data_IF_643780381909
#
_entry.id   IF_643780381909
#
_cell.length_a   1.000
_cell.length_b   1.000
_cell.length_c   1.000
_cell.angle_alpha   90.00
_cell.angle_beta   90.00
_cell.angle_gamma   90.00
#
_symmetry.space_group_name_H-M   'P 1'
#
loop_
_entity.id
_entity.type
_entity.pdbx_description
1 polymer ?
#
# COMPACT_ATOMS: atom_id res chain seq x y z
N UNK A 1 7.34 -9.69 -37.73
CA UNK A 1 8.26 -9.10 -36.94
C UNK A 1 7.39 -8.31 -36.75
N UNK A 2 6.20 -8.08 -37.16
CA UNK A 2 5.32 -7.15 -37.15
C UNK A 2 3.97 -7.19 -36.46
N UNK A 3 3.94 -8.52 -36.14
CA UNK A 3 2.80 -9.00 -35.16
C UNK A 3 3.63 -9.66 -33.22
N UNK A 4 5.20 -9.24 -33.48
CA UNK A 4 5.40 -9.62 -32.22
C UNK A 4 6.13 -8.25 -31.15
N UNK A 5 5.65 -7.28 -32.30
CA UNK A 5 5.43 -5.84 -31.85
C UNK A 5 4.42 -5.27 -31.46
N UNK A 6 3.71 -5.83 -32.08
CA UNK A 6 2.02 -5.43 -31.35
C UNK A 6 1.92 -6.47 -29.80
N UNK A 7 1.94 -7.07 -29.86
CA UNK A 7 2.08 -8.27 -28.83
C UNK A 7 3.20 -7.56 -27.68
N UNK A 8 3.89 -7.00 -27.88
CA UNK A 8 4.97 -6.23 -27.08
C UNK A 8 4.68 -5.13 -26.82
N UNK A 9 4.09 -4.33 -27.14
CA UNK A 9 3.38 -3.18 -27.20
C UNK A 9 2.25 -3.16 -26.37
N UNK A 10 1.38 -4.27 -26.77
CA UNK A 10 0.19 -4.47 -25.75
C UNK A 10 0.43 -4.72 -24.62
N UNK A 11 1.39 -5.65 -24.16
CA UNK A 11 2.43 -5.86 -23.11
C UNK A 11 2.87 -5.24 -22.56
N UNK A 12 3.92 -4.14 -23.37
CA UNK A 12 3.92 -2.63 -22.34
C UNK A 12 3.16 -1.94 -21.96
N UNK A 13 1.89 -1.58 -22.87
CA UNK A 13 0.58 -0.97 -22.06
C UNK A 13 0.05 -1.69 -21.13
N UNK A 14 0.03 -2.89 -21.09
CA UNK A 14 -0.74 -3.51 -20.07
C UNK A 14 0.29 -3.26 -18.82
N UNK A 15 1.74 -3.84 -19.14
CA UNK A 15 2.93 -3.25 -17.69
C UNK A 15 2.83 -1.57 -17.15
N UNK A 16 2.76 -1.00 -18.25
CA UNK A 16 2.55 0.19 -17.66
C UNK A 16 1.11 0.66 -16.97
N UNK A 17 0.27 -0.11 -17.55
CA UNK A 17 -1.22 0.11 -17.14
C UNK A 17 -1.25 -0.45 -15.41
N UNK A 18 -0.55 -1.67 -15.24
CA UNK A 18 -0.28 -1.68 -13.72
C UNK A 18 0.76 -2.14 -13.21
N UNK A 19 1.80 -1.11 -13.33
CA UNK A 19 2.96 -0.22 -12.78
C UNK A 19 1.96 1.53 -12.60
N UNK A 20 1.38 1.92 -13.82
CA UNK A 20 0.29 3.00 -13.62
C UNK A 20 -0.91 2.62 -12.15
N UNK A 21 -1.41 1.41 -12.42
CA UNK A 21 -2.89 1.07 -11.33
C UNK A 21 -1.71 1.13 -9.97
N UNK A 22 -0.57 0.54 -9.79
CA UNK A 22 0.57 0.23 -8.59
C UNK A 22 0.89 2.09 -8.41
N UNK A 23 1.17 2.77 -9.58
CA UNK A 23 1.45 4.22 -9.00
C UNK A 23 -0.32 5.12 -8.86
N UNK A 24 -0.67 4.59 -9.34
CA UNK A 24 -2.46 5.18 -8.75
C UNK A 24 -3.03 4.75 -7.61
N UNK A 25 -2.38 3.28 -7.21
CA UNK A 25 -3.23 2.96 -6.13
C UNK A 25 -1.75 3.50 -4.92
N UNK A 26 -0.82 3.32 -5.05
CA UNK A 26 -0.24 4.44 -4.11
C UNK A 26 -0.08 5.81 -4.46
N UNK A 27 -0.68 6.25 -5.06
CA UNK A 27 -1.17 8.31 -5.24
C UNK A 27 -2.58 8.03 -4.25
N UNK A 28 -3.47 7.22 -4.54
CA UNK A 28 -4.84 7.11 -4.02
C UNK A 28 -4.57 6.63 -2.27
N UNK A 29 -3.60 5.35 -2.20
CA UNK A 29 -3.68 4.81 -0.73
C UNK A 29 -2.37 6.32 0.09
N UNK A 30 -1.59 7.10 -0.47
CA UNK A 30 -0.93 7.63 -0.34
C UNK A 30 -1.77 8.62 0.69
N UNK A 31 -2.70 9.19 -0.49
CA UNK A 31 -3.27 10.20 -0.48
C UNK A 31 -4.54 10.17 0.91
N UNK A 32 -4.94 8.91 0.89
CA UNK A 32 -6.13 8.01 1.72
C UNK A 32 -5.35 8.38 3.41
N UNK A 33 -3.49 7.51 3.86
CA UNK A 33 -2.81 7.59 4.76
C UNK A 33 -2.47 8.79 5.22
N UNK A 34 -2.16 9.78 4.34
CA UNK A 34 -2.07 11.32 4.73
C UNK A 34 -2.79 11.77 5.03
N UNK A 35 -4.63 11.41 4.69
CA UNK A 35 -5.53 11.99 4.86
C UNK A 35 -5.70 11.84 6.53
N UNK A 36 -5.71 10.62 6.20
CA UNK A 36 -6.01 9.94 7.92
C UNK A 36 -4.77 10.37 9.37
N UNK A 37 -3.53 10.89 8.36
CA UNK A 37 -2.61 10.84 9.15
C UNK A 37 -2.68 12.56 9.78
N UNK A 38 -2.85 13.14 8.58
CA UNK A 38 -3.57 14.78 9.13
C UNK A 38 -4.26 15.04 9.84
N UNK A 39 -5.35 14.13 9.86
CA UNK A 39 -6.62 14.22 10.65
C UNK A 39 -6.27 14.01 11.85
N UNK A 40 -5.43 12.77 12.52
CA UNK A 40 -5.06 12.61 13.67
C UNK A 40 -4.26 13.76 14.26
N UNK A 41 -3.35 14.20 13.14
CA UNK A 41 -2.49 15.33 14.20
C UNK A 41 -2.97 16.81 14.14
N UNK A 42 -3.63 16.98 12.84
CA UNK A 42 -4.14 18.34 13.13
C UNK A 42 -5.76 18.39 13.49
N UNK A 43 -6.29 17.63 13.34
CA UNK A 43 -7.94 18.06 13.58
C UNK A 43 -8.55 16.86 15.09
N UNK A 44 -7.50 16.13 15.19
CA UNK A 44 -7.60 15.29 16.89
C UNK A 44 -6.60 16.06 17.66
N UNK A 45 -7.37 16.62 18.90
CA UNK A 45 -6.67 17.48 19.87
C UNK A 45 -5.85 16.70 20.63
N UNK A 46 -5.10 16.45 20.37
CA UNK A 46 -3.99 15.10 21.14
C UNK A 46 -2.90 15.91 22.14
N UNK A 47 -2.93 14.98 23.30
CA UNK A 47 -2.54 15.79 24.06
C UNK A 47 -0.86 15.48 24.08
N UNK A 48 0.12 16.25 24.63
CA UNK A 48 1.29 16.05 24.91
C UNK A 48 1.88 14.69 24.91
N UNK A 49 1.65 14.05 25.90
CA UNK A 49 1.55 12.30 26.35
C UNK A 49 1.23 11.56 24.59
N UNK A 50 -0.01 11.55 24.31
CA UNK A 50 -0.02 10.77 22.94
C UNK A 50 0.30 11.04 21.69
N UNK A 51 0.92 12.79 21.75
CA UNK A 51 1.96 13.20 20.31
C UNK A 51 3.53 11.85 20.57
N UNK A 52 3.86 12.35 21.93
CA UNK A 52 5.12 11.51 22.26
C UNK A 52 4.84 9.83 21.46
N UNK A 53 3.70 8.96 22.00
CA UNK A 53 3.11 7.69 22.09
C UNK A 53 2.82 7.98 20.49
N UNK A 54 2.29 8.65 19.36
CA UNK A 54 2.23 8.63 18.26
C UNK A 54 3.73 8.29 17.48
N UNK A 55 4.23 9.49 17.53
CA UNK A 55 5.81 9.76 16.60
C UNK A 55 6.71 8.70 17.02
N UNK A 56 6.58 7.87 18.18
CA UNK A 56 7.10 6.83 18.90
C UNK A 56 6.39 5.58 17.88
N UNK A 57 5.22 5.25 17.72
CA UNK A 57 4.85 4.36 16.86
C UNK A 57 4.75 4.71 15.48
N UNK A 58 4.68 5.76 15.21
CA UNK A 58 5.07 6.25 13.21
C UNK A 58 6.51 5.98 13.11
N UNK A 59 7.78 6.68 13.80
CA UNK A 59 8.82 5.89 13.63
C UNK A 59 9.03 4.35 13.41
N UNK A 60 8.39 3.32 14.19
CA UNK A 60 8.26 2.21 14.18
C UNK A 60 7.73 1.49 12.92
N UNK A 61 6.22 2.23 12.54
CA UNK A 61 5.83 1.24 11.04
C UNK A 61 6.24 2.00 10.42
N UNK A 62 7.18 2.97 9.94
CA UNK A 62 8.02 3.82 8.97
C UNK A 62 9.03 2.96 8.74
N UNK A 63 9.79 1.95 9.03
CA UNK A 63 11.06 1.03 9.41
C UNK A 63 9.75 0.30 8.62
N UNK A 64 9.38 -0.90 9.22
CA UNK A 64 8.25 -1.93 8.71
C UNK A 64 7.79 -1.64 7.21
N UNK A 65 7.42 -0.53 7.32
CA UNK A 65 6.41 -0.11 6.05
C UNK A 65 7.77 -0.21 4.74
N UNK A 66 9.02 0.42 5.01
CA UNK A 66 9.86 0.65 4.36
C UNK A 66 10.80 -0.83 3.65
N UNK A 67 10.97 -1.87 4.91
CA UNK A 67 10.77 -3.45 4.71
C UNK A 67 10.14 -4.29 4.05
N UNK A 68 8.98 -4.20 3.93
CA UNK A 68 8.10 -4.51 3.21
C UNK A 68 7.57 -4.14 1.83
N UNK A 69 8.09 -3.18 1.76
CA UNK A 69 7.82 -2.21 0.20
C UNK A 69 9.29 -2.58 -0.75
N UNK A 70 10.33 -2.25 0.30
CA UNK A 70 11.33 -3.21 -0.36
C UNK A 70 11.31 -5.36 -0.76
N UNK A 71 10.45 -5.18 0.45
CA UNK A 71 10.41 -7.48 -0.17
C UNK A 71 9.48 -6.81 -1.40
N UNK A 72 8.23 -6.28 -1.67
CA UNK A 72 7.62 -6.03 -2.71
C UNK A 72 8.44 -5.96 -3.86
N UNK A 73 9.23 -4.96 -3.55
CA UNK A 73 10.10 -4.69 -4.80
C UNK A 73 10.97 -5.53 -5.47
N UNK A 74 11.68 -6.45 -4.38
CA UNK A 74 12.18 -8.10 -4.47
C UNK A 74 11.72 -8.37 -5.27
N UNK A 75 10.33 -9.22 -5.14
CA UNK A 75 9.37 -10.01 -5.79
C UNK A 75 9.14 -9.56 -7.54
N UNK A 76 8.80 -8.54 -7.68
CA UNK A 76 8.56 -7.83 -8.84
C UNK A 76 9.68 -8.49 -9.69
N UNK A 77 11.20 -8.20 -9.02
CA UNK A 77 12.35 -8.01 -9.89
C UNK A 77 12.24 -9.70 -10.11
N UNK A 78 11.83 -10.60 -9.43
CA UNK A 78 12.19 -12.17 -9.67
C UNK A 78 11.42 -12.43 -10.20
N UNK A 79 9.97 -11.61 -10.77
CA UNK A 79 8.85 -11.87 -11.76
C UNK A 79 9.36 -11.59 -12.93
N UNK A 80 10.14 -10.43 -13.02
CA UNK A 80 10.79 -9.53 -14.55
C UNK A 80 11.62 -10.95 -15.11
N UNK A 81 12.26 -11.42 -13.78
CA UNK A 81 13.15 -12.84 -14.12
C UNK A 81 12.73 -13.59 -14.57
N UNK A 82 11.70 -14.35 -14.23
CA UNK A 82 11.02 -15.30 -14.44
C UNK A 82 10.47 -15.12 -15.78
N UNK A 83 9.67 -14.23 -16.03
CA UNK A 83 9.20 -13.87 -17.61
C UNK A 83 9.67 -13.73 -18.26
N UNK A 84 11.32 -13.13 -18.15
CA UNK A 84 12.42 -13.06 -19.43
C UNK A 84 12.96 -14.78 -19.37
N UNK A 85 12.94 -15.68 -18.43
CA UNK A 85 13.07 -16.81 -18.99
C UNK A 85 12.31 -18.02 -19.14
N UNK A 86 10.82 -18.06 -18.84
CA UNK A 86 10.35 -19.15 -19.05
C UNK A 86 9.41 -18.17 -21.12
N UNK A 87 9.44 -16.84 -20.87
CA UNK A 87 8.88 -15.92 -22.52
C UNK A 87 7.18 -16.50 -22.39
N UNK A 88 7.41 -17.58 -21.74
CA UNK A 88 5.50 -17.82 -21.47
C UNK A 88 5.06 -18.15 -20.08
N UNK A 89 3.71 -17.33 -19.97
CA UNK A 89 2.73 -18.52 -18.69
C UNK A 89 3.66 -19.63 -18.04
N UNK A 90 4.57 -19.81 -17.69
CA UNK A 90 4.76 -20.82 -17.38
C UNK A 90 5.26 -20.93 -15.56
N UNK A 91 5.10 -22.35 -14.68
CA UNK A 91 5.04 -22.33 -13.34
C UNK A 91 6.08 -21.19 -12.66
N UNK A 92 7.21 -20.93 -13.14
CA UNK A 92 7.84 -19.68 -12.39
C UNK A 92 7.20 -18.63 -12.59
N UNK A 93 6.46 -17.93 -13.76
CA UNK A 93 6.30 -16.84 -13.52
C UNK A 93 4.47 -16.67 -12.83
N UNK A 94 3.94 -17.83 -12.70
CA UNK A 94 2.92 -18.13 -11.91
C UNK A 94 3.52 -18.09 -10.74
N UNK A 95 4.19 -18.70 -10.08
CA UNK A 95 5.06 -19.09 -8.72
C UNK A 95 5.44 -17.16 -8.30
N UNK A 96 5.89 -16.55 -9.14
CA UNK A 96 6.46 -14.76 -8.79
C UNK A 96 5.58 -14.09 -8.81
N UNK A 97 4.00 -14.11 -9.27
CA UNK A 97 3.06 -13.70 -9.40
C UNK A 97 1.84 -13.58 -7.90
N UNK A 98 2.32 -15.00 -7.44
CA UNK A 98 1.71 -15.56 -5.90
C UNK A 98 2.54 -14.62 -5.08
N UNK A 99 3.82 -14.64 -5.26
CA UNK A 99 4.68 -14.30 -4.26
C UNK A 99 4.97 -12.84 -4.50
N UNK A 100 4.28 -12.13 -5.17
CA UNK A 100 3.86 -10.57 -5.33
C UNK A 100 2.76 -10.40 -4.82
N UNK A 101 1.93 -11.31 -4.74
CA UNK A 101 0.23 -11.02 -4.14
C UNK A 101 0.51 -11.13 -2.60
N UNK A 102 1.65 -12.12 -2.71
CA UNK A 102 1.62 -12.41 -0.81
C UNK A 102 2.50 -11.25 -0.03
N UNK A 103 3.08 -10.49 -0.80
CA UNK A 103 4.31 -9.59 -0.29
C UNK A 103 3.33 -8.23 -0.08
N UNK A 104 2.56 -7.73 -1.42
CA UNK A 104 1.87 -6.82 -0.98
C UNK A 104 0.62 -6.94 0.05
N UNK A 105 0.06 -8.37 0.15
CA UNK A 105 -0.65 -8.43 1.13
C UNK A 105 -0.72 -8.27 2.05
N UNK A 106 0.93 -8.53 2.56
CA UNK A 106 1.81 -8.05 4.30
C UNK A 106 1.93 -6.95 4.54
N UNK A 107 2.01 -5.79 3.44
CA UNK A 107 2.14 -4.15 3.39
C UNK A 107 0.32 -3.95 3.63
N UNK A 108 -0.25 -4.46 3.25
CA UNK A 108 -1.61 -3.84 3.28
C UNK A 108 -2.22 -4.64 4.89
N UNK A 109 -1.97 -5.63 5.63
CA UNK A 109 -2.01 -6.10 6.88
C UNK A 109 -1.64 -4.97 7.60
N UNK A 110 -0.28 -4.15 7.18
CA UNK A 110 0.46 -3.90 8.55
C UNK A 110 0.24 -2.33 8.44
N UNK A 111 -0.31 -2.03 7.44
CA UNK A 111 -1.31 -0.96 7.25
C UNK A 111 -2.60 -0.64 8.13
N UNK A 112 -3.09 -1.98 8.06
CA UNK A 112 -4.94 -2.15 8.51
C UNK A 112 -4.19 -2.23 9.97
N UNK A 113 -3.11 -2.94 10.55
CA UNK A 113 -2.62 -3.15 12.08
C UNK A 113 -2.37 -1.49 12.74
N UNK A 114 -1.54 -1.09 12.04
CA UNK A 114 -1.22 0.61 12.40
C UNK A 114 -2.36 1.73 12.41
N UNK A 115 -3.37 1.43 11.73
CA UNK A 115 -4.73 2.34 12.08
C UNK A 115 -4.81 1.76 13.43
N UNK A 116 -5.48 0.29 13.72
CA UNK A 116 -5.40 0.10 15.21
C UNK A 116 -4.75 0.56 16.02
N UNK A 117 -3.13 0.46 16.11
CA UNK A 117 -2.51 0.96 16.98
C UNK A 117 -2.37 2.30 17.21
N UNK A 118 -2.70 2.98 16.12
CA UNK A 118 -2.88 4.41 16.43
C UNK A 118 -4.29 4.99 17.44
N UNK A 119 -5.47 3.83 16.98
CA UNK A 119 -6.78 4.30 17.67
C UNK A 119 -6.51 3.89 19.29
N UNK A 120 -5.53 2.82 20.40
CA UNK A 120 -5.23 2.61 21.04
C UNK A 120 -4.44 3.40 21.73
N UNK A 121 -4.08 4.46 21.44
CA UNK A 121 -3.22 6.16 21.88
C UNK A 121 -4.68 7.15 22.38
N UNK A 122 -5.98 7.08 21.78
CA UNK A 122 -6.61 7.63 21.78
C UNK A 122 -7.19 7.34 23.01
N UNK A 123 -8.46 8.61 23.48
CA UNK A 123 -9.52 8.40 24.25
C UNK A 123 -10.77 8.09 23.58
N UNK A 124 -12.03 7.62 24.90
CA UNK A 124 -12.86 7.27 24.06
C UNK A 124 -13.71 8.37 23.17
N UNK A 125 -13.72 9.71 23.38
CA UNK A 125 -14.29 10.46 22.58
C UNK A 125 -13.50 10.47 21.26
N UNK A 126 -12.04 10.90 21.33
CA UNK A 126 -11.04 10.97 20.13
C UNK A 126 -11.54 9.73 18.84
N UNK A 127 -11.45 8.26 19.85
CA UNK A 127 -11.73 7.30 19.24
C UNK A 127 -12.93 6.69 17.93
N UNK A 128 -14.04 7.98 19.19
CA UNK A 128 -15.27 7.82 18.26
C UNK A 128 -15.16 9.22 16.90
N UNK A 129 -14.59 9.68 16.64
CA UNK A 129 -13.92 10.60 15.86
C UNK A 129 -12.84 9.89 14.64
N UNK A 130 -12.22 8.90 15.15
CA UNK A 130 -10.98 8.86 14.21
C UNK A 130 -11.80 7.70 13.58
N UNK A 131 -13.23 6.64 14.12
CA UNK A 131 -13.39 5.50 13.70
C UNK A 131 -14.39 6.16 12.60
N UNK A 132 -15.03 6.86 12.93
CA UNK A 132 -15.93 7.90 11.43
C UNK A 132 -15.03 8.26 10.39
N UNK A 133 -13.85 9.09 10.50
CA UNK A 133 -12.96 9.10 9.73
C UNK A 133 -12.57 8.19 9.09
N UNK A 134 -11.97 7.09 9.72
CA UNK A 134 -11.43 5.66 9.42
C UNK A 134 -12.89 5.12 8.08
N UNK A 135 -13.74 5.21 8.81
CA UNK A 135 -15.49 4.45 8.26
C UNK A 135 -15.47 5.29 6.75
N UNK A 136 -15.39 6.68 6.70
CA UNK A 136 -15.31 7.44 5.55
C UNK A 136 -14.74 7.29 4.51
N UNK A 137 -13.09 7.12 4.81
CA UNK A 137 -12.09 6.90 3.94
C UNK A 137 -12.48 5.14 3.23
N UNK A 138 -12.53 4.63 4.33
CA UNK A 138 -12.72 3.11 3.29
C UNK A 138 -13.50 3.31 2.49
N UNK A 139 -15.13 4.02 2.77
CA UNK A 139 -16.39 3.98 2.10
C UNK A 139 -16.64 4.69 0.54
N UNK A 140 -15.57 6.11 0.77
CA UNK A 140 -15.67 6.68 -0.31
C UNK A 140 -15.77 6.21 -1.48
N UNK A 141 -16.96 6.57 -2.66
CA UNK A 141 -16.30 6.23 -4.13
C UNK A 141 -14.80 6.81 -4.57
N UNK A 142 -14.27 6.24 -5.38
CA UNK A 142 -13.06 6.78 -6.24
C UNK A 142 -13.34 7.64 -7.19
N UNK A 143 -14.71 8.42 -7.25
CA UNK A 143 -14.58 8.86 -8.55
C UNK A 143 -15.33 10.25 -7.40
N UNK A 144 -15.66 10.47 -6.79
CA UNK A 144 -16.33 11.76 -5.92
C UNK A 144 -15.13 12.73 -5.70
#
# INVERSE_FOLDING_TARGET
>A
MKKFHLVLAVLLAALAGCLGALAADRWSNDDAEDSLHQFVHDELSLTADQEERLDALEARFAVEQARLEASARAANAQLAQAMETEHEYGPEVSAAIDEVHARMGELQKATVRHVFDMREILDPDQQLQFDRKVSAALTRDPRD
#
